data_IF_194543892286
#
_entry.id   IF_194543892286
#
_cell.length_a   1.000
_cell.length_b   1.000
_cell.length_c   1.000
_cell.angle_alpha   90.00
_cell.angle_beta   90.00
_cell.angle_gamma   90.00
#
_symmetry.space_group_name_H-M   'P 1'
#
loop_
_entity.id
_entity.type
_entity.pdbx_description
1 polymer ?
#
# COMPACT_ATOMS: atom_id res chain seq x y z
N UNK A 1 29.31 3.58 -5.31
CA UNK A 1 28.33 4.42 -4.69
C UNK A 1 27.52 3.54 -3.85
N UNK A 2 27.20 2.41 -4.00
CA UNK A 2 25.93 1.09 -3.44
C UNK A 2 26.76 1.44 -1.96
N UNK A 3 27.75 0.65 -1.69
CA UNK A 3 28.73 0.59 -0.37
C UNK A 3 28.95 1.65 0.15
N UNK A 4 29.53 2.95 -0.39
CA UNK A 4 29.60 4.33 0.23
C UNK A 4 28.05 4.66 1.13
N UNK A 5 26.67 4.57 0.49
CA UNK A 5 25.57 4.78 0.92
C UNK A 5 25.16 3.27 1.98
N UNK A 6 25.49 2.62 2.26
CA UNK A 6 25.10 1.35 3.25
C UNK A 6 26.27 2.32 4.77
N UNK A 7 27.15 2.58 4.45
CA UNK A 7 28.36 3.06 5.50
C UNK A 7 27.64 4.49 5.71
N UNK A 8 27.67 5.46 4.96
CA UNK A 8 27.27 6.90 5.46
C UNK A 8 26.00 7.06 4.41
N UNK A 9 24.66 7.03 5.04
CA UNK A 9 23.70 7.58 3.81
C UNK A 9 24.06 8.79 3.16
N UNK A 10 24.39 9.75 2.14
CA UNK A 10 24.86 10.80 1.99
C UNK A 10 24.89 11.04 0.49
N UNK A 11 24.69 12.48 0.01
CA UNK A 11 24.60 12.40 -1.39
C UNK A 11 25.40 11.84 -2.58
N UNK A 12 25.13 12.26 -3.51
CA UNK A 12 26.33 11.71 -4.82
C UNK A 12 27.58 12.26 -4.77
N UNK A 13 27.70 13.62 -4.27
CA UNK A 13 28.43 14.40 -4.23
C UNK A 13 30.10 14.07 -2.92
N UNK A 14 28.99 13.86 -1.94
CA UNK A 14 29.56 13.26 -1.03
C UNK A 14 30.60 11.96 -0.80
N UNK A 15 30.12 11.07 -2.18
CA UNK A 15 30.75 9.96 -2.08
C UNK A 15 32.02 9.76 -1.90
N UNK A 16 32.62 10.44 -2.74
CA UNK A 16 34.20 10.79 -3.20
C UNK A 16 34.82 10.56 -1.38
N UNK A 17 34.38 11.71 -0.31
CA UNK A 17 35.04 11.83 0.67
C UNK A 17 34.77 10.38 1.66
N UNK A 18 33.61 9.77 1.70
CA UNK A 18 33.32 8.61 2.36
C UNK A 18 34.37 7.42 1.85
N UNK A 19 34.66 7.06 0.51
CA UNK A 19 35.54 6.63 0.22
C UNK A 19 37.03 7.03 0.89
N UNK A 20 37.59 7.99 0.77
CA UNK A 20 38.17 8.49 1.21
C UNK A 20 38.72 8.32 2.40
N UNK A 21 37.55 8.69 3.50
CA UNK A 21 37.75 7.99 4.86
C UNK A 21 37.65 6.77 5.55
N UNK A 22 37.27 5.50 3.98
CA UNK A 22 37.53 4.23 4.37
C UNK A 22 39.34 3.66 3.45
N UNK A 23 40.26 5.08 2.97
CA UNK A 23 40.96 4.41 2.99
C UNK A 23 41.24 3.96 1.66
N UNK A 24 39.82 4.14 0.94
CA UNK A 24 39.89 3.67 -0.63
C UNK A 24 39.99 4.36 -1.84
N UNK A 25 40.84 4.64 -2.89
CA UNK A 25 41.29 5.66 -3.84
C UNK A 25 39.56 6.40 -4.01
N UNK A 26 39.08 7.80 -4.10
CA UNK A 26 38.21 8.38 -4.36
C UNK A 26 37.85 8.61 -5.99
N UNK A 27 36.70 7.80 -6.51
CA UNK A 27 36.58 8.47 -7.84
C UNK A 27 35.63 9.66 -7.84
N UNK A 28 36.21 10.51 -9.00
CA UNK A 28 35.12 11.92 -9.22
C UNK A 28 33.84 11.43 -9.36
N UNK A 29 33.18 12.39 -8.63
CA UNK A 29 31.79 12.73 -9.44
C UNK A 29 31.30 12.87 -10.77
N UNK A 30 31.98 12.99 -11.03
CA UNK A 30 31.79 12.96 -12.92
C UNK A 30 31.72 11.14 -13.39
N UNK A 31 32.86 10.61 -12.67
CA UNK A 31 33.24 9.54 -13.20
C UNK A 31 31.35 8.22 -12.14
N UNK A 32 30.84 8.99 -11.31
CA UNK A 32 29.43 7.82 -10.53
C UNK A 32 28.60 8.33 -11.67
N UNK A 33 28.20 9.54 -12.10
CA UNK A 33 27.24 10.24 -12.92
C UNK A 33 27.41 9.36 -14.62
N UNK A 34 28.52 9.27 -14.40
CA UNK A 34 28.45 8.40 -15.82
C UNK A 34 28.36 7.07 -15.85
N UNK A 35 28.49 6.41 -14.33
CA UNK A 35 27.98 4.93 -14.31
C UNK A 35 26.58 4.84 -13.75
N UNK A 36 26.18 6.12 -13.28
CA UNK A 36 24.48 6.20 -13.13
C UNK A 36 23.61 6.08 -14.50
N UNK A 37 24.59 6.93 -15.27
CA UNK A 37 23.79 7.22 -16.95
C UNK A 37 23.84 5.44 -17.88
N UNK A 38 25.03 4.50 -17.66
CA UNK A 38 25.33 3.42 -18.09
C UNK A 38 24.56 2.54 -17.52
N UNK A 39 23.72 2.51 -16.39
CA UNK A 39 23.24 1.64 -15.21
C UNK A 39 21.47 2.02 -15.77
N UNK A 40 21.38 2.95 -16.34
CA UNK A 40 19.84 3.34 -16.82
C UNK A 40 20.10 2.82 -18.54
N UNK A 41 21.04 2.88 -18.97
CA UNK A 41 21.01 2.87 -20.88
C UNK A 41 21.24 0.82 -20.86
N UNK A 42 21.86 0.71 -19.68
CA UNK A 42 22.14 -0.88 -19.95
C UNK A 42 20.85 -1.81 -18.98
N UNK A 43 19.65 -1.33 -19.15
CA UNK A 43 18.50 -2.01 -18.02
C UNK A 43 18.49 -2.12 -17.07
N UNK A 44 19.66 -1.89 -16.24
CA UNK A 44 19.93 -2.46 -14.82
C UNK A 44 19.02 -2.91 -13.82
N UNK A 45 17.86 -2.06 -14.14
CA UNK A 45 16.99 -2.22 -13.14
C UNK A 45 15.93 -3.86 -13.80
N UNK A 46 15.75 -3.86 -14.83
CA UNK A 46 15.32 -4.97 -15.28
C UNK A 46 16.28 -6.23 -15.37
N UNK A 47 17.24 -6.26 -15.03
CA UNK A 47 18.75 -7.25 -14.58
C UNK A 47 18.75 -7.21 -13.25
N UNK A 48 18.10 -6.43 -12.81
CA UNK A 48 18.47 -6.55 -10.95
C UNK A 48 16.82 -7.47 -10.90
N UNK A 49 15.93 -7.07 -10.85
CA UNK A 49 14.48 -7.58 -10.88
C UNK A 49 14.61 -8.87 -11.43
N UNK A 50 15.10 -9.82 -12.64
CA UNK A 50 15.70 -10.84 -13.03
C UNK A 50 16.11 -11.35 -11.81
N UNK A 51 17.42 -11.37 -11.57
CA UNK A 51 18.24 -11.60 -10.83
C UNK A 51 17.61 -12.20 -9.02
N UNK A 52 16.86 -11.01 -8.57
CA UNK A 52 16.45 -11.17 -7.73
C UNK A 52 15.24 -12.05 -7.64
N UNK A 53 14.31 -12.31 -8.75
CA UNK A 53 13.38 -13.02 -8.83
C UNK A 53 13.82 -14.67 -9.00
N UNK A 54 14.77 -14.79 -9.98
CA UNK A 54 15.87 -16.24 -9.85
C UNK A 54 15.80 -16.15 -8.38
N UNK A 55 16.56 -15.57 -7.19
CA UNK A 55 16.78 -16.01 -6.13
C UNK A 55 15.80 -16.58 -5.53
N UNK A 56 14.76 -15.92 -5.29
CA UNK A 56 13.42 -15.68 -4.45
C UNK A 56 12.95 -17.31 -5.05
N UNK A 57 12.88 -17.39 -6.32
CA UNK A 57 12.33 -18.74 -6.69
C UNK A 57 12.75 -20.12 -5.95
N UNK A 58 14.01 -20.03 -6.67
CA UNK A 58 15.36 -21.03 -6.35
C UNK A 58 15.17 -21.26 -4.92
N UNK A 59 15.35 -20.39 -3.32
CA UNK A 59 15.04 -20.32 -2.50
C UNK A 59 14.13 -20.73 -1.56
N UNK A 60 12.86 -19.73 -1.98
CA UNK A 60 11.79 -19.84 -1.39
C UNK A 60 10.33 -20.11 -1.85
N UNK A 61 10.56 -20.16 -3.20
CA UNK A 61 9.25 -20.01 -4.00
C UNK A 61 8.72 -18.31 -3.76
N UNK A 62 7.94 -18.26 -4.80
CA UNK A 62 7.08 -16.75 -4.86
C UNK A 62 5.59 -16.67 -4.85
N UNK A 63 4.80 -17.05 -4.05
CA UNK A 63 3.45 -17.26 -3.46
C UNK A 63 2.22 -16.34 -3.62
N UNK A 64 2.92 -15.11 -3.28
CA UNK A 64 2.56 -13.72 -3.18
C UNK A 64 3.68 -13.06 -2.85
N UNK A 65 2.81 -11.56 -3.12
CA UNK A 65 4.08 -10.16 -3.05
C UNK A 65 3.17 -9.26 -2.81
N UNK A 66 4.21 -8.61 -1.62
CA UNK A 66 3.39 -7.65 -0.76
C UNK A 66 3.85 -6.03 -1.71
N UNK A 67 2.92 -5.02 -1.71
CA UNK A 67 3.08 -4.05 -2.57
C UNK A 67 3.06 -2.77 -1.50
N UNK A 68 3.75 -2.01 -1.43
CA UNK A 68 4.23 -0.33 -0.80
C UNK A 68 4.52 0.71 -1.46
N UNK A 69 3.99 1.56 -1.40
CA UNK A 69 4.27 3.44 -2.20
C UNK A 69 4.41 4.16 -1.51
N UNK A 70 5.62 4.91 -1.50
CA UNK A 70 6.54 6.10 -0.42
C UNK A 70 6.22 6.95 -1.54
N UNK A 71 6.39 8.45 -0.90
CA UNK A 71 6.90 9.43 -1.47
C UNK A 71 8.11 10.10 -1.68
N UNK A 72 9.02 10.23 -2.37
CA UNK A 72 10.19 10.96 -2.11
C UNK A 72 10.29 12.37 -2.66
N UNK A 73 10.32 13.38 -1.09
CA UNK A 73 10.46 14.82 -1.84
C UNK A 73 11.83 15.33 -2.49
N UNK A 74 11.97 16.46 -2.91
CA UNK A 74 12.64 17.09 -3.36
C UNK A 74 12.83 18.77 -3.41
N UNK A 75 14.13 19.05 -2.23
CA UNK A 75 13.82 20.28 -1.91
C UNK A 75 14.31 21.15 -3.30
N UNK A 76 13.81 21.57 -4.48
CA UNK A 76 14.13 22.18 -5.84
C UNK A 76 12.53 22.83 -6.02
N UNK A 77 13.14 23.81 -6.74
CA UNK A 77 12.18 25.28 -7.17
C UNK A 77 11.22 24.99 -8.33
N UNK A 78 12.07 23.64 -9.44
CA UNK A 78 11.80 23.40 -10.59
C UNK A 78 10.79 22.21 -10.76
N UNK A 79 10.30 22.10 -11.06
CA UNK A 79 9.51 20.30 -11.42
C UNK A 79 10.29 20.08 -12.90
N UNK A 80 10.26 18.88 -13.25
CA UNK A 80 10.70 18.09 -14.60
C UNK A 80 9.56 17.46 -15.00
N UNK A 81 9.97 16.04 -15.39
CA UNK A 81 8.97 14.96 -16.13
C UNK A 81 8.39 14.02 -14.99
N UNK A 82 9.19 13.80 -14.08
CA UNK A 82 9.01 13.02 -13.05
C UNK A 82 8.84 13.39 -11.53
N UNK A 83 9.47 14.62 -11.60
CA UNK A 83 9.73 14.98 -10.08
C UNK A 83 8.66 16.34 -10.47
N UNK A 84 6.96 15.98 -9.93
CA UNK A 84 5.91 17.07 -10.09
C UNK A 84 5.59 17.11 -8.56
N UNK A 85 4.78 18.58 -8.38
CA UNK A 85 3.67 18.56 -7.19
C UNK A 85 2.75 17.79 -7.17
N UNK A 86 2.08 17.25 -6.47
CA UNK A 86 1.06 16.34 -5.93
C UNK A 86 0.69 16.31 -4.98
N UNK A 87 0.19 15.16 -4.76
CA UNK A 87 -0.96 15.46 -3.28
C UNK A 87 0.38 15.11 -2.27
N UNK A 88 0.40 15.72 -1.11
CA UNK A 88 1.12 15.09 -0.06
C UNK A 88 0.40 14.98 1.21
N UNK A 89 0.63 14.09 2.16
CA UNK A 89 -0.22 13.53 3.10
C UNK A 89 0.36 14.92 4.55
N UNK A 90 1.97 15.20 4.10
CA UNK A 90 2.50 16.03 5.05
C UNK A 90 2.26 17.62 4.71
N UNK A 91 1.25 17.95 3.60
CA UNK A 91 1.40 19.44 3.02
C UNK A 91 2.34 19.90 2.32
N UNK A 92 3.19 18.95 1.80
CA UNK A 92 4.18 19.80 1.37
C UNK A 92 4.01 20.46 -0.01
N UNK A 93 4.34 21.36 -0.46
CA UNK A 93 4.49 21.74 -2.15
C UNK A 93 5.55 22.04 -2.83
N UNK A 94 6.62 20.46 -2.58
CA UNK A 94 8.00 20.19 -3.12
C UNK A 94 7.76 19.63 -4.22
N UNK A 95 8.46 19.40 -5.02
CA UNK A 95 8.37 18.39 -6.36
C UNK A 95 8.75 17.37 -5.36
N UNK A 96 7.70 16.18 -5.94
CA UNK A 96 7.74 14.75 -5.02
C UNK A 96 8.11 13.97 -6.46
N UNK A 97 8.38 12.47 -5.83
CA UNK A 97 8.34 11.11 -6.89
C UNK A 97 7.73 10.05 -6.33
N UNK A 98 6.74 9.42 -6.96
CA UNK A 98 6.34 8.39 -6.18
C UNK A 98 6.93 6.86 -6.66
N UNK A 99 7.24 6.29 -5.64
CA UNK A 99 8.18 5.13 -5.26
C UNK A 99 7.39 3.99 -5.13
N UNK A 100 6.82 2.33 -5.89
CA UNK A 100 6.51 1.96 -5.27
C UNK A 100 7.54 0.73 -5.27
N UNK A 101 7.67 -0.51 -4.57
CA UNK A 101 8.51 -1.38 -4.18
C UNK A 101 7.57 -2.84 -4.17
N UNK A 102 8.16 -3.57 -4.69
CA UNK A 102 7.22 -5.35 -4.50
C UNK A 102 8.45 -6.13 -4.37
N UNK A 103 7.87 -6.64 -2.87
CA UNK A 103 8.42 -7.43 -2.17
C UNK A 103 7.95 -9.14 -2.03
N UNK A 104 8.62 -9.76 -1.53
CA UNK A 104 7.83 -10.97 -1.23
C UNK A 104 7.82 -11.61 0.20
N UNK A 105 7.01 -12.30 0.67
CA UNK A 105 6.18 -12.26 1.83
C UNK A 105 6.90 -11.86 3.20
N UNK A 106 8.68 -12.05 2.38
CA UNK A 106 9.30 -12.07 4.03
C UNK A 106 10.46 -10.61 3.40
N UNK A 107 9.51 -9.76 2.71
CA UNK A 107 10.24 -8.19 2.86
C UNK A 107 11.37 -8.42 1.44
N UNK A 108 11.41 -9.22 1.54
CA UNK A 108 12.78 -9.13 0.07
C UNK A 108 12.53 -8.23 -1.16
N UNK A 109 13.20 -7.56 -1.52
CA UNK A 109 12.78 -7.10 -2.66
C UNK A 109 12.69 -7.43 -3.89
N UNK A 110 11.55 -6.93 -4.85
CA UNK A 110 11.76 -7.87 -6.04
C UNK A 110 12.02 -7.24 -7.52
N UNK A 111 10.97 -5.80 -7.56
CA UNK A 111 11.34 -4.79 -8.02
C UNK A 111 10.70 -3.65 -7.50
N UNK A 112 11.25 -2.52 -8.41
CA UNK A 112 10.87 -1.13 -8.24
C UNK A 112 10.18 -0.45 -9.29
N UNK A 113 8.89 0.52 -8.59
CA UNK A 113 8.77 1.31 -10.13
C UNK A 113 8.92 2.97 -9.78
N UNK A 114 8.50 3.60 -9.95
CA UNK A 114 9.29 5.15 -10.36
C UNK A 114 8.02 5.49 -11.16
N UNK A 115 6.79 6.09 -10.12
CA UNK A 115 6.32 8.01 -11.27
C UNK A 115 6.21 8.98 -10.62
N UNK A 116 5.81 9.23 -12.07
CA UNK A 116 5.38 11.12 -11.30
C UNK A 116 4.74 11.46 -10.05
N UNK A 117 5.41 12.63 -9.80
CA UNK A 117 4.71 12.90 -8.34
C UNK A 117 3.26 13.30 -8.04
N UNK A 118 2.51 13.74 -9.27
CA UNK A 118 0.97 14.19 -9.29
C UNK A 118 0.22 12.99 -9.58
N UNK A 119 1.02 11.72 -9.60
CA UNK A 119 0.10 10.49 -10.09
C UNK A 119 -0.64 9.79 -8.97
N UNK A 120 -1.65 9.84 -8.88
CA UNK A 120 -2.14 8.36 -8.02
C UNK A 120 -1.51 7.62 -7.14
N UNK A 121 -1.23 7.31 -5.85
CA UNK A 121 -0.39 6.15 -5.74
C UNK A 121 -1.34 4.75 -5.61
N UNK A 122 -2.63 4.90 -5.63
CA UNK A 122 -3.64 3.77 -6.38
C UNK A 122 -3.54 3.44 -7.85
N UNK A 123 -2.88 4.04 -8.41
CA UNK A 123 -2.57 3.97 -10.05
C UNK A 123 -1.64 3.28 -10.37
N UNK A 124 -0.46 3.20 -9.22
CA UNK A 124 0.56 2.38 -9.62
C UNK A 124 0.69 0.91 -9.61
N UNK A 125 -0.31 0.16 -8.70
CA UNK A 125 -0.30 -1.32 -8.58
C UNK A 125 -0.44 -2.49 -10.05
N UNK A 126 -1.25 -2.28 -10.43
CA UNK A 126 -1.63 -2.64 -11.37
C UNK A 126 -0.64 -2.56 -12.86
N UNK A 127 -0.01 -1.27 -13.18
CA UNK A 127 1.31 -1.69 -14.06
C UNK A 127 2.42 -2.11 -13.60
N UNK A 128 2.78 -2.04 -12.12
CA UNK A 128 3.74 -2.97 -11.21
C UNK A 128 3.84 -4.47 -11.26
N UNK A 129 2.33 -4.54 -11.25
CA UNK A 129 2.36 -6.03 -11.19
C UNK A 129 2.29 -7.20 -12.66
N UNK A 130 1.36 -6.45 -13.28
CA UNK A 130 1.68 -6.63 -14.86
C UNK A 130 2.68 -6.65 -15.35
N UNK A 131 3.74 -5.64 -15.76
CA UNK A 131 5.35 -5.16 -15.29
C UNK A 131 5.73 -6.57 -15.07
N UNK A 132 5.86 -6.89 -13.74
CA UNK A 132 6.74 -7.88 -13.20
C UNK A 132 5.80 -9.34 -13.75
N UNK A 133 4.37 -9.87 -14.37
CA UNK A 133 4.18 -10.88 -14.25
C UNK A 133 4.49 -11.37 -15.53
N UNK A 134 4.38 -9.86 -16.71
CA UNK A 134 4.96 -10.25 -18.25
C UNK A 134 6.59 -10.03 -17.87
N UNK A 135 7.57 -9.60 -17.29
CA UNK A 135 9.12 -9.95 -17.40
C UNK A 135 9.32 -11.37 -17.18
N UNK A 136 8.53 -11.68 -16.41
CA UNK A 136 8.91 -13.26 -15.41
C UNK A 136 8.14 -14.54 -15.56
N UNK A 137 7.34 -14.54 -17.09
CA UNK A 137 5.91 -15.48 -17.73
C UNK A 137 5.14 -15.99 -15.66
N UNK A 138 4.54 -14.83 -15.05
CA UNK A 138 3.91 -15.48 -14.13
C UNK A 138 2.35 -15.52 -14.83
N UNK A 139 1.71 -16.69 -14.03
CA UNK A 139 0.31 -16.34 -14.34
C UNK A 139 -0.28 -16.10 -13.40
N UNK A 140 -0.31 -16.52 -12.35
CA UNK A 140 -0.46 -16.63 -11.25
C UNK A 140 0.22 -16.01 -9.77
N UNK A 141 -0.14 -14.91 -9.78
CA UNK A 141 0.35 -13.58 -8.54
C UNK A 141 -0.56 -12.99 -8.02
N UNK A 142 -0.35 -13.45 -6.95
CA UNK A 142 -1.17 -12.95 -5.56
C UNK A 142 -0.46 -11.63 -5.05
N UNK A 143 -1.22 -10.34 -4.86
CA UNK A 143 -0.31 -8.64 -4.33
C UNK A 143 -1.31 -8.55 -3.36
N UNK A 144 -0.81 -8.56 -2.26
CA UNK A 144 -0.81 -7.96 -0.85
C UNK A 144 -0.91 -6.51 -1.04
N UNK A 145 -2.20 -5.64 -0.68
CA UNK A 145 -1.60 -4.18 -0.48
C UNK A 145 -2.19 -3.45 0.62
N UNK A 146 -1.90 -2.33 1.20
CA UNK A 146 -2.16 -1.59 2.52
C UNK A 146 -3.94 -1.03 1.82
N UNK A 147 -4.89 -1.15 2.86
CA UNK A 147 -5.89 -0.21 3.39
C UNK A 147 -5.98 1.18 2.47
N UNK A 148 -4.79 1.77 2.14
CA UNK A 148 -4.67 3.37 2.07
C UNK A 148 -4.12 3.40 0.80
N UNK A 149 -3.94 2.23 -0.14
CA UNK A 149 -4.24 2.20 -1.51
C UNK A 149 -5.19 1.91 -2.27
N UNK A 150 -6.54 1.69 -2.17
CA UNK A 150 -7.64 1.14 -2.59
C UNK A 150 -9.32 1.68 -2.29
N UNK A 151 -9.69 2.34 -3.49
CA UNK A 151 -10.70 2.35 -3.85
C UNK A 151 -11.37 1.48 -4.18
N UNK A 152 -13.07 1.59 -4.44
CA UNK A 152 -13.74 0.19 -4.86
C UNK A 152 -13.34 0.10 -5.89
N UNK A 153 -13.17 1.81 -6.96
CA UNK A 153 -12.75 1.30 -8.37
C UNK A 153 -11.74 0.70 -8.81
N UNK A 154 -10.52 1.07 -7.75
CA UNK A 154 -8.96 0.17 -7.72
C UNK A 154 -9.27 -1.30 -7.52
N UNK A 155 -10.61 -1.98 -6.41
CA UNK A 155 -10.39 -3.36 -6.79
C UNK A 155 -11.15 -4.04 -8.09
N UNK A 156 -12.12 -3.41 -8.29
CA UNK A 156 -12.67 -2.95 -10.02
C UNK A 156 -11.68 -3.62 -10.94
N UNK A 157 -10.91 -2.69 -10.83
CA UNK A 157 -9.70 -2.66 -11.82
C UNK A 157 -8.74 -3.56 -11.90
N UNK A 158 -8.10 -4.09 -10.48
CA UNK A 158 -7.52 -5.04 -10.13
C UNK A 158 -8.29 -7.00 -10.53
N UNK A 159 -9.44 -6.54 -10.45
CA UNK A 159 -10.54 -7.81 -10.38
C UNK A 159 -10.56 -8.09 -12.44
N UNK A 160 -10.70 -7.00 -12.96
CA UNK A 160 -10.69 -6.91 -14.50
C UNK A 160 -9.29 -7.08 -15.17
N UNK A 161 -8.14 -6.48 -14.13
CA UNK A 161 -7.01 -7.12 -14.62
C UNK A 161 -6.54 -8.70 -14.89
N UNK A 162 -7.64 -9.48 -13.77
CA UNK A 162 -7.63 -10.72 -13.32
C UNK A 162 -6.20 -10.59 -12.44
N UNK A 163 -5.98 -9.80 -11.76
CA UNK A 163 -5.00 -9.70 -10.72
C UNK A 163 -5.64 -10.77 -9.57
N UNK A 164 -5.27 -11.23 -8.77
CA UNK A 164 -5.40 -12.07 -7.83
C UNK A 164 -4.88 -11.14 -6.56
N UNK A 165 -5.92 -10.75 -5.79
CA UNK A 165 -5.01 -9.61 -4.02
C UNK A 165 -6.03 -9.89 -2.85
N UNK A 166 -4.90 -9.57 -2.06
CA UNK A 166 -5.56 -9.53 -0.42
C UNK A 166 -5.45 -7.88 -0.10
N UNK A 167 -6.48 -7.57 -0.16
CA UNK A 167 -6.21 -5.89 0.43
C UNK A 167 -6.85 -5.25 1.77
N UNK A 168 -6.15 -4.85 2.50
CA UNK A 168 -6.53 -4.08 3.70
C UNK A 168 -8.01 -3.44 3.27
N UNK A 169 -9.07 -3.68 4.15
CA UNK A 169 -10.42 -2.48 3.75
C UNK A 169 -10.83 -1.32 5.29
N UNK A 170 -10.88 -0.23 4.42
CA UNK A 170 -11.13 1.01 5.92
C UNK A 170 -12.56 0.80 5.79
N UNK A 171 -13.30 0.13 6.78
CA UNK A 171 -15.10 0.27 7.17
C UNK A 171 -15.07 1.34 8.16
N UNK A 172 -15.89 2.25 7.85
CA UNK A 172 -16.62 2.76 9.01
C UNK A 172 -17.62 2.06 9.37
N UNK A 173 -18.17 1.15 9.14
CA UNK A 173 -19.25 0.33 9.44
C UNK A 173 -18.79 -1.18 9.38
N UNK A 174 -19.77 -1.91 9.85
CA UNK A 174 -19.55 -2.95 10.52
C UNK A 174 -21.11 -3.41 9.36
N UNK A 175 -20.54 -3.85 8.06
CA UNK A 175 -21.61 -4.95 7.56
C UNK A 175 -22.65 -5.41 7.61
N UNK A 176 -24.02 -5.31 7.54
CA UNK A 176 -24.54 -6.00 7.89
C UNK A 176 -25.17 -7.62 7.82
N UNK A 177 -24.21 -8.03 7.23
CA UNK A 177 -23.98 -9.07 7.58
C UNK A 177 -23.29 -9.67 8.66
N UNK A 178 -22.18 -9.29 9.34
CA UNK A 178 -21.35 -8.69 10.89
C UNK A 178 -22.30 -8.32 11.46
N UNK A 179 -23.39 -7.58 11.55
CA UNK A 179 -23.90 -7.34 12.57
C UNK A 179 -24.76 -8.13 13.09
N UNK A 180 -25.47 -9.15 11.62
CA UNK A 180 -26.18 -10.39 11.87
C UNK A 180 -25.66 -11.60 13.09
N UNK A 181 -24.33 -11.76 12.77
CA UNK A 181 -23.71 -12.26 13.39
C UNK A 181 -23.62 -12.34 15.01
N UNK A 182 -23.14 -10.61 15.23
CA UNK A 182 -23.29 -9.94 16.60
C UNK A 182 -24.84 -10.71 16.99
N UNK A 183 -25.45 -10.58 16.55
CA UNK A 183 -27.26 -10.53 17.55
C UNK A 183 -27.56 -12.50 17.70
N UNK A 184 -26.43 -12.92 16.27
CA UNK A 184 -26.42 -14.67 16.48
C UNK A 184 -25.50 -14.99 17.82
N UNK A 185 -24.76 -14.12 17.53
CA UNK A 185 -23.23 -15.37 18.97
C UNK A 185 -23.11 -14.41 20.14
N UNK A 186 -23.76 -13.74 20.49
CA UNK A 186 -24.23 -12.66 21.88
C UNK A 186 -23.18 -11.33 21.93
N UNK A 187 -23.14 -10.32 22.41
CA UNK A 187 -21.93 -9.22 22.55
C UNK A 187 -20.64 -10.01 22.67
N UNK A 188 -19.86 -10.45 22.81
CA UNK A 188 -18.54 -10.78 23.08
C UNK A 188 -17.86 -11.62 21.99
N UNK A 189 -16.98 -10.47 21.03
CA UNK A 189 -15.50 -11.12 20.37
C UNK A 189 -14.36 -11.94 21.72
N UNK A 190 -13.93 -13.09 21.05
CA UNK A 190 -12.50 -13.35 21.35
C UNK A 190 -11.72 -12.89 20.86
N UNK A 191 -10.83 -11.72 21.30
CA UNK A 191 -9.55 -11.63 20.58
C UNK A 191 -8.67 -12.55 20.29
N UNK A 192 -8.36 -12.06 18.66
CA UNK A 192 -7.78 -12.95 17.31
C UNK A 192 -9.11 -13.87 16.34
N UNK A 193 -10.20 -13.57 16.97
CA UNK A 193 -11.60 -14.14 16.51
C UNK A 193 -11.45 -13.96 15.08
N UNK A 194 -11.18 -14.99 13.92
CA UNK A 194 -11.95 -14.72 12.36
C UNK A 194 -13.12 -14.61 12.52
N UNK A 195 -13.97 -14.20 11.18
CA UNK A 195 -14.74 -13.98 11.01
C UNK A 195 -15.04 -14.31 9.60
N UNK A 196 -15.88 -14.90 8.57
CA UNK A 196 -15.69 -14.44 6.96
C UNK A 196 -16.93 -14.39 6.51
N UNK A 197 -17.16 -13.69 5.29
CA UNK A 197 -18.24 -13.20 5.03
C UNK A 197 -17.96 -12.59 3.83
N UNK A 198 -19.11 -12.36 2.63
CA UNK A 198 -19.44 -12.24 1.47
C UNK A 198 -19.40 -10.64 1.51
N UNK A 199 -18.47 -10.19 0.20
CA UNK A 199 -18.59 -9.05 -0.47
C UNK A 199 -19.29 -9.03 -1.80
N UNK A 200 -19.92 -8.13 -2.10
CA UNK A 200 -20.13 -7.91 -3.47
C UNK A 200 -18.93 -7.22 -4.62
N UNK A 201 -19.05 -7.76 -5.29
CA UNK A 201 -17.77 -6.96 -6.36
C UNK A 201 -18.18 -5.84 -7.16
N UNK A 202 -19.62 -5.38 -7.26
CA UNK A 202 -20.04 -4.69 -8.13
C UNK A 202 -21.44 -4.31 -7.34
N UNK A 203 -22.26 -3.15 -7.01
CA UNK A 203 -22.81 -2.57 -6.31
C UNK A 203 -23.41 -2.77 -4.99
N UNK A 204 -23.93 -2.00 -4.29
CA UNK A 204 -24.14 -2.22 -3.12
C UNK A 204 -25.09 -3.59 -2.65
N UNK A 205 -24.63 -4.44 -1.37
CA UNK A 205 -25.51 -5.41 -0.96
C UNK A 205 -26.95 -5.64 -0.95
N UNK A 206 -27.64 -6.26 -1.74
CA UNK A 206 -29.23 -6.13 -2.16
C UNK A 206 -29.81 -6.12 -0.64
N UNK A 207 -31.25 -5.89 -0.41
CA UNK A 207 -31.89 -5.96 0.63
C UNK A 207 -31.74 -7.49 1.55
N UNK A 208 -32.20 -8.40 0.00
CA UNK A 208 -31.35 -10.06 0.57
C UNK A 208 -30.80 -10.32 1.59
N UNK A 209 -29.72 -9.44 0.94
CA UNK A 209 -28.53 -9.59 2.30
C UNK A 209 -28.40 -9.45 3.31
N UNK A 210 -29.41 -8.17 3.99
CA UNK A 210 -29.81 -7.83 5.18
C UNK A 210 -30.48 -8.43 5.94
N UNK A 211 -31.31 -9.36 5.16
CA UNK A 211 -32.27 -10.51 6.25
C UNK A 211 -31.56 -11.68 6.22
N UNK A 212 -30.18 -12.10 6.11
CA UNK A 212 -29.91 -13.20 6.23
C UNK A 212 -29.49 -13.36 7.55
N UNK A 213 -30.20 -14.53 7.96
CA UNK A 213 -29.92 -15.07 9.51
C UNK A 213 -29.35 -15.89 9.75
N UNK A 214 -28.23 -16.60 8.89
CA UNK A 214 -26.60 -17.46 9.24
C UNK A 214 -25.93 -16.57 8.42
N UNK A 215 -24.58 -16.98 8.86
CA UNK A 215 -23.35 -16.71 8.66
C UNK A 215 -23.26 -17.25 7.12
N UNK A 216 -22.58 -16.16 6.16
CA UNK A 216 -22.24 -17.00 4.97
C UNK A 216 -20.76 -17.00 4.46
N UNK A 217 -20.69 -18.55 4.56
CA UNK A 217 -19.48 -19.19 4.13
C UNK A 217 -19.06 -18.70 2.12
N UNK A 218 -17.95 -17.94 1.94
CA UNK A 218 -17.45 -17.29 1.00
C UNK A 218 -17.09 -19.03 0.51
N UNK A 219 -17.86 -19.26 -0.72
CA UNK A 219 -17.31 -19.99 -1.52
C UNK A 219 -17.20 -19.48 -3.43
N UNK A 220 -16.15 -19.90 -3.89
CA UNK A 220 -15.86 -19.17 -5.23
C UNK A 220 -17.28 -19.84 -6.34
N UNK A 221 -17.68 -20.94 -6.01
CA UNK A 221 -18.47 -21.85 -7.07
C UNK A 221 -19.83 -21.13 -7.06
N UNK A 222 -20.31 -21.16 -5.44
CA UNK A 222 -21.45 -20.50 -5.26
C UNK A 222 -21.66 -19.00 -5.56
N UNK A 223 -20.84 -18.50 -5.22
CA UNK A 223 -20.39 -16.38 -5.24
C UNK A 223 -19.75 -16.31 -6.11
N UNK A 224 -19.57 -16.54 -6.94
CA UNK A 224 -18.73 -16.05 -8.66
C UNK A 224 -19.23 -14.71 -8.87
N UNK A 225 -20.04 -13.86 -8.17
CA UNK A 225 -20.02 -12.70 -8.05
C UNK A 225 -19.80 -11.59 -6.81
N UNK A 226 -19.05 -12.51 -6.16
CA UNK A 226 -18.98 -11.99 -5.13
C UNK A 226 -17.22 -11.94 -4.81
N UNK A 227 -16.32 -11.31 -3.35
CA UNK A 227 -15.12 -11.13 -2.89
C UNK A 227 -15.59 -11.76 -1.98
N UNK A 228 -14.71 -12.22 -0.88
CA UNK A 228 -14.32 -12.54 0.27
C UNK A 228 -13.85 -11.83 0.90
N UNK A 229 -14.49 -11.42 2.37
CA UNK A 229 -14.35 -10.64 3.24
C UNK A 229 -13.79 -11.54 4.67
N UNK A 230 -12.66 -10.76 4.94
CA UNK A 230 -11.98 -11.82 6.29
C UNK A 230 -11.66 -10.53 7.15
N UNK A 231 -12.39 -10.66 8.39
CA UNK A 231 -12.46 -9.82 9.78
C UNK A 231 -12.31 -10.21 10.73
N UNK A 232 -10.88 -9.39 11.73
CA UNK A 232 -10.18 -10.14 12.58
C UNK A 232 -10.51 -9.09 13.52
N UNK A 233 -11.36 -9.41 14.86
CA UNK A 233 -11.01 -9.07 15.95
C UNK A 233 -10.33 -8.62 16.63
N UNK A 234 -9.93 -7.51 17.02
CA UNK A 234 -8.67 -6.88 17.98
C UNK A 234 -9.03 -6.22 19.40
N UNK A 235 -9.16 -6.82 20.43
CA UNK A 235 -9.67 -5.97 21.64
C UNK A 235 -8.54 -4.42 21.64
N UNK A 236 -7.36 -4.50 21.35
CA UNK A 236 -6.71 -3.45 21.58
C UNK A 236 -7.08 -2.76 20.66
N UNK A 237 -7.43 -2.77 18.99
CA UNK A 237 -7.81 -1.82 18.52
C UNK A 237 -9.06 -1.39 18.57
N UNK A 238 -10.09 -2.65 19.14
CA UNK A 238 -11.59 -1.93 19.72
C UNK A 238 -10.88 -0.83 20.93
N UNK A 239 -10.29 -1.39 21.99
CA UNK A 239 -10.16 0.07 22.80
C UNK A 239 -9.36 1.40 22.26
N UNK A 240 -8.56 1.18 21.04
CA UNK A 240 -8.29 2.76 20.69
C UNK A 240 -9.39 3.44 19.75
N UNK A 241 -9.95 2.74 19.29
CA UNK A 241 -10.97 2.96 18.28
C UNK A 241 -12.40 3.51 19.79
N UNK A 242 -12.74 3.02 20.40
CA UNK A 242 -13.58 3.49 21.45
C UNK A 242 -13.00 4.65 21.88
N UNK A 243 -11.61 5.00 22.25
CA UNK A 243 -11.47 6.32 22.92
C UNK A 243 -10.79 7.83 21.73
N UNK A 244 -11.08 7.07 20.69
CA UNK A 244 -11.05 8.07 19.20
C UNK A 244 -12.31 8.53 19.03
N UNK A 245 -13.50 7.87 19.30
CA UNK A 245 -15.13 7.83 19.17
C UNK A 245 -15.61 9.03 20.08
N UNK A 246 -14.87 8.59 21.89
CA UNK A 246 -14.69 9.59 22.66
C UNK A 246 -14.98 10.90 22.63
N UNK A 247 -13.35 10.75 22.09
CA UNK A 247 -12.84 12.14 22.38
C UNK A 247 -13.25 13.50 20.61
N UNK A 248 -13.93 12.40 19.99
CA UNK A 248 -14.84 13.20 18.26
C UNK A 248 -16.24 13.47 19.19
N UNK A 249 -16.55 12.68 20.13
CA UNK A 249 -18.22 13.37 20.70
C UNK A 249 -17.60 13.95 21.69
N UNK A 250 -16.73 14.40 22.49
CA UNK A 250 -16.51 15.72 23.69
C UNK A 250 -15.98 16.58 22.54
N UNK A 251 -15.51 16.32 21.46
CA UNK A 251 -15.03 18.19 20.56
C UNK A 251 -16.12 18.59 19.98
N UNK A 252 -17.26 17.40 19.47
CA UNK A 252 -18.45 18.01 19.36
C UNK A 252 -19.26 18.45 19.63
N UNK A 253 -19.81 18.01 21.47
CA UNK A 253 -20.35 18.59 22.66
C UNK A 253 -19.73 20.07 22.93
N UNK A 254 -18.41 19.72 22.85
CA UNK A 254 -17.85 21.02 22.95
C UNK A 254 -17.97 22.45 22.48
N UNK A 255 -17.86 21.76 20.96
CA UNK A 255 -18.27 22.51 19.88
C UNK A 255 -19.94 23.50 19.95
N UNK A 256 -20.71 22.32 19.88
CA UNK A 256 -22.18 23.08 20.13
C UNK A 256 -22.60 23.83 21.80
N UNK A 257 -21.71 23.74 22.80
CA UNK A 257 -21.44 24.67 23.89
C UNK A 257 -20.57 25.90 23.35
N UNK A 258 -19.93 25.69 22.70
CA UNK A 258 -19.54 27.49 22.15
C UNK A 258 -20.75 28.32 21.55
N UNK A 259 -20.99 27.44 20.81
CA UNK A 259 -21.74 28.10 19.65
C UNK A 259 -23.46 28.63 20.62
N UNK A 260 -23.63 28.40 21.57
CA UNK A 260 -24.88 28.75 22.28
C UNK A 260 -24.60 29.65 23.31
N UNK A 261 -23.07 29.93 23.19
CA UNK A 261 -22.88 31.23 23.93
C UNK A 261 -22.21 32.32 22.44
N UNK A 262 -23.27 33.26 22.43
CA UNK A 262 -22.78 34.12 21.94
C UNK A 262 -23.54 35.37 22.79
N UNK A 263 -22.60 35.86 23.72
CA UNK A 263 -22.75 37.35 23.89
C UNK A 263 -23.60 38.31 23.09
N UNK A 264 -25.16 38.40 23.03
CA UNK A 264 -25.77 39.31 23.04
C UNK A 264 -25.35 40.65 23.53
N UNK A 265 -24.28 41.71 23.43
CA UNK A 265 -24.65 43.51 23.47
C UNK A 265 -24.23 43.91 22.06
#
# INVERSE_FOLDING_TARGET
MVLARLIEPSSKAQVPRVLSDLGLEPVTVRTLFRSLGRCGQRGYREAISQALFEHVTNTSGLALCLYDVTTLYFEAEKEDDLRRVGYSKERRVDPQVIVGLLVDRRGFPLRIGCWEGDKAETSTIIPIAEAFQAAHGIEDLIIVADAGMLSAANLTALDDARLRFIVGARTTRAPGDLEAYFHWAGDAFTDGQVIDTITPRRGSQSERDKSRKSEPVWDPHTHPGSWRAVWVYSKKRAARDNQTTTRSEERRVGKECRSRWSPYH
#
